data_IF_301121909685
#
_entry.id   IF_301121909685
#
_cell.length_a   1.000
_cell.length_b   1.000
_cell.length_c   1.000
_cell.angle_alpha   90.00
_cell.angle_beta   90.00
_cell.angle_gamma   90.00
#
_symmetry.space_group_name_H-M   'P 1'
#
loop_
_entity.id
_entity.type
_entity.pdbx_description
1 polymer ?
#
# COMPACT_ATOMS: atom_id res chain seq x y z
N UNK A 1 5.74 12.27 28.37
CA UNK A 1 5.04 11.54 27.77
C UNK A 1 5.81 10.04 26.52
N UNK A 2 5.91 8.97 26.66
CA UNK A 2 6.63 8.02 25.94
C UNK A 2 6.39 7.92 24.57
N UNK A 3 7.36 7.43 24.01
CA UNK A 3 7.53 7.11 22.76
C UNK A 3 6.32 6.53 21.88
N UNK A 4 6.28 5.18 22.65
CA UNK A 4 5.23 4.21 22.34
C UNK A 4 3.63 5.11 22.26
N UNK A 5 3.19 5.86 22.95
CA UNK A 5 1.78 6.47 23.00
C UNK A 5 1.83 7.79 21.73
N UNK A 6 3.03 8.20 21.29
CA UNK A 6 3.06 8.98 20.14
C UNK A 6 2.67 7.49 18.86
N UNK A 7 3.61 6.78 18.57
CA UNK A 7 3.27 6.13 17.55
C UNK A 7 1.50 5.19 17.48
N UNK A 8 1.30 4.91 18.48
CA UNK A 8 -0.24 4.59 18.99
C UNK A 8 -1.12 5.40 18.21
N UNK A 9 -1.33 6.63 18.86
CA UNK A 9 -2.39 7.96 18.27
C UNK A 9 -1.79 7.88 16.78
N UNK A 10 -0.96 8.54 16.48
CA UNK A 10 -0.52 8.73 14.67
C UNK A 10 -1.61 7.30 14.01
N UNK A 11 -0.99 6.22 14.72
CA UNK A 11 -1.23 4.73 13.75
C UNK A 11 -2.92 4.54 14.05
N UNK A 12 -3.23 5.19 14.62
CA UNK A 12 -5.32 5.18 15.04
C UNK A 12 -5.62 6.39 13.99
N UNK A 13 -5.07 7.56 13.59
CA UNK A 13 -5.17 8.55 13.08
C UNK A 13 -5.01 8.58 11.45
N UNK A 14 -4.10 7.50 11.16
CA UNK A 14 -3.45 7.05 9.82
C UNK A 14 -4.63 6.20 9.37
N UNK A 15 -4.88 5.06 10.07
CA UNK A 15 -6.25 4.04 10.02
C UNK A 15 -7.49 4.59 9.64
N UNK A 16 -7.66 5.77 10.21
CA UNK A 16 -8.95 6.72 10.31
C UNK A 16 -8.91 7.36 8.89
N UNK A 17 -7.59 7.71 8.37
CA UNK A 17 -7.49 8.57 7.01
C UNK A 17 -7.41 7.69 5.72
N UNK A 18 -7.27 6.57 5.96
CA UNK A 18 -7.24 5.03 5.32
C UNK A 18 -8.91 4.64 4.62
N UNK A 19 -9.27 4.54 6.13
CA UNK A 19 -10.52 4.31 5.79
C UNK A 19 -12.09 5.13 5.51
N UNK A 20 -11.21 6.60 5.60
CA UNK A 20 -12.43 7.65 5.37
C UNK A 20 -11.78 8.60 4.37
N UNK A 21 -11.15 8.22 3.44
CA UNK A 21 -10.57 9.45 2.40
C UNK A 21 -11.58 10.82 1.62
N UNK A 22 -12.77 10.07 1.99
CA UNK A 22 -13.94 11.33 1.35
C UNK A 22 -14.86 11.86 2.50
N UNK A 23 -14.51 11.46 3.46
CA UNK A 23 -15.03 12.35 4.65
C UNK A 23 -14.48 13.61 5.30
N UNK A 24 -15.02 14.61 6.40
CA UNK A 24 -14.05 15.44 6.59
C UNK A 24 -12.50 15.28 7.39
N UNK A 25 -11.43 14.94 7.08
CA UNK A 25 -9.91 14.89 7.55
C UNK A 25 -9.79 16.59 7.82
N UNK A 26 -10.04 17.49 8.08
CA UNK A 26 -9.62 18.70 8.29
C UNK A 26 -8.50 18.43 9.79
N UNK A 27 -7.79 19.00 9.86
CA UNK A 27 -6.70 19.57 11.54
C UNK A 27 -7.60 19.04 12.60
N UNK A 28 -8.54 19.27 13.06
CA UNK A 28 -9.54 19.48 13.98
C UNK A 28 -9.99 18.54 14.36
N UNK A 29 -10.77 17.63 13.06
CA UNK A 29 -10.99 16.29 13.15
C UNK A 29 -9.71 15.39 13.46
N UNK A 30 -9.28 15.36 12.99
CA UNK A 30 -8.00 14.12 13.28
C UNK A 30 -7.08 14.92 14.43
N UNK A 31 -6.96 15.68 14.94
CA UNK A 31 -6.88 16.27 16.25
C UNK A 31 -7.40 15.77 17.42
N UNK A 32 -8.51 15.72 17.24
CA UNK A 32 -9.67 15.03 18.12
C UNK A 32 -9.19 13.57 18.41
N UNK A 33 -8.99 12.52 16.96
CA UNK A 33 -8.83 11.10 17.12
C UNK A 33 -7.69 11.03 17.95
N UNK A 34 -6.62 11.83 17.65
CA UNK A 34 -5.70 11.67 18.12
C UNK A 34 -5.44 12.14 19.82
N UNK A 35 -6.50 12.66 20.01
CA UNK A 35 -6.27 13.16 21.63
C UNK A 35 -5.04 14.19 22.10
N UNK A 36 -5.35 15.18 20.77
CA UNK A 36 -4.08 16.00 20.72
C UNK A 36 -5.22 17.79 20.48
N UNK A 37 -4.27 18.06 20.93
CA UNK A 37 -4.45 19.85 20.77
C UNK A 37 -3.98 20.42 18.98
N UNK A 38 -4.54 20.90 18.26
CA UNK A 38 -4.46 21.08 16.91
C UNK A 38 -3.19 20.96 16.63
N UNK A 39 -2.60 21.92 17.52
CA UNK A 39 -1.26 22.38 16.99
C UNK A 39 -0.14 21.48 17.31
N UNK A 40 -0.49 21.06 18.47
CA UNK A 40 0.50 20.11 18.99
C UNK A 40 0.14 18.52 17.95
N UNK A 41 -0.71 18.26 17.74
CA UNK A 41 -1.34 16.90 16.57
C UNK A 41 0.11 17.21 15.24
N UNK A 42 -0.39 18.65 14.80
CA UNK A 42 0.26 18.99 13.43
C UNK A 42 1.96 18.99 13.44
N UNK A 43 2.27 19.05 14.55
CA UNK A 43 3.87 19.54 15.01
C UNK A 43 4.11 17.73 15.22
N UNK A 44 3.24 16.85 15.51
CA UNK A 44 3.66 15.78 15.98
C UNK A 44 3.31 14.82 14.51
N UNK A 45 2.28 14.86 13.67
CA UNK A 45 2.04 14.55 12.74
C UNK A 45 3.44 14.82 11.71
N UNK A 46 3.27 16.07 11.38
CA UNK A 46 4.50 16.16 10.74
C UNK A 46 6.44 15.33 10.80
N UNK A 47 6.29 14.91 11.83
CA UNK A 47 7.29 14.87 12.69
C UNK A 47 7.79 12.93 12.39
N UNK A 48 6.27 12.28 12.35
CA UNK A 48 6.28 10.94 12.64
C UNK A 48 6.11 10.50 10.92
N UNK A 49 5.14 11.79 10.30
CA UNK A 49 4.57 10.90 8.33
C UNK A 49 5.58 12.39 7.89
N UNK A 50 6.38 12.96 8.54
CA UNK A 50 7.52 13.87 7.16
C UNK A 50 6.28 14.52 6.62
N UNK A 51 5.34 14.54 6.18
CA UNK A 51 4.67 15.35 5.73
C UNK A 51 3.61 16.57 6.23
N UNK A 52 2.97 17.67 6.07
CA UNK A 52 1.60 17.94 6.69
C UNK A 52 0.63 17.50 6.41
N UNK A 53 -0.37 17.36 7.52
CA UNK A 53 -1.69 16.59 7.60
C UNK A 53 -2.42 17.12 5.84
N UNK A 54 -2.70 18.06 5.27
CA UNK A 54 -3.10 18.68 4.65
C UNK A 54 -2.32 18.13 3.15
N UNK A 55 -1.28 17.81 3.32
CA UNK A 55 -0.29 17.32 1.98
C UNK A 55 -0.34 15.78 1.43
N UNK A 56 -0.59 15.37 2.99
CA UNK A 56 -1.05 13.69 3.10
C UNK A 56 -1.78 13.52 2.48
N UNK A 57 -3.06 14.42 3.01
CA UNK A 57 -4.58 13.97 3.01
C UNK A 57 -4.58 13.97 1.35
N UNK A 58 -3.96 15.34 0.53
CA UNK A 58 -4.41 15.31 -0.89
C UNK A 58 -3.41 14.70 -1.14
N UNK A 59 -2.44 13.98 -0.66
CA UNK A 59 -1.60 13.16 -1.68
C UNK A 59 -2.61 11.39 -1.79
N UNK A 60 -2.50 11.32 -0.42
CA UNK A 60 -3.86 10.14 -0.92
C UNK A 60 -5.20 10.31 -1.57
N UNK A 61 -5.47 11.04 -1.56
CA UNK A 61 -7.00 11.54 -2.15
C UNK A 61 -6.25 11.48 -3.97
N UNK A 62 -5.33 12.13 -4.45
CA UNK A 62 -4.63 12.09 -5.46
C UNK A 62 -4.55 10.94 -5.99
N UNK A 63 -3.78 9.58 -5.42
CA UNK A 63 -3.33 8.70 -6.01
C UNK A 63 -4.88 7.69 -5.69
N UNK A 64 -5.36 8.08 -4.99
CA UNK A 64 -6.40 6.86 -5.05
C UNK A 64 -7.84 7.30 -6.37
N UNK A 65 -8.03 9.13 -6.82
CA UNK A 65 -8.32 9.35 -7.80
C UNK A 65 -7.49 8.58 -8.81
N UNK A 66 -5.97 8.85 -9.18
CA UNK A 66 -5.59 8.29 -9.99
C UNK A 66 -5.87 6.34 -10.18
N UNK A 67 -6.30 5.81 -9.34
CA UNK A 67 -6.30 4.57 -9.50
C UNK A 67 -7.71 4.60 -10.05
N UNK A 68 -8.49 5.19 -9.68
CA UNK A 68 -9.77 5.29 -9.88
C UNK A 68 -10.24 5.50 -11.07
N UNK A 69 -9.56 6.72 -12.04
CA UNK A 69 -9.04 6.87 -13.66
C UNK A 69 -8.59 5.93 -14.36
N UNK A 70 -7.83 5.56 -14.11
CA UNK A 70 -7.56 4.09 -14.55
C UNK A 70 -7.99 3.01 -15.01
N UNK A 71 -8.85 2.53 -13.73
CA UNK A 71 -9.20 1.10 -13.41
C UNK A 71 -10.89 1.48 -13.57
N UNK A 72 -11.36 2.08 -13.29
CA UNK A 72 -13.48 2.35 -13.61
C UNK A 72 -13.65 2.94 -14.38
N UNK A 73 -13.78 2.80 -15.84
CA UNK A 73 -13.63 4.06 -16.74
C UNK A 73 -15.39 3.76 -17.17
N UNK A 74 -16.24 3.49 -16.38
CA UNK A 74 -17.37 3.61 -16.45
C UNK A 74 -17.79 5.21 -15.66
N UNK A 75 -16.84 5.23 -14.39
CA UNK A 75 -17.26 7.00 -13.53
C UNK A 75 -16.58 8.20 -14.18
N UNK A 76 -17.56 8.90 -14.20
CA UNK A 76 -16.93 10.18 -14.62
C UNK A 76 -15.67 10.93 -14.06
N UNK A 77 -15.31 12.18 -14.37
CA UNK A 77 -14.49 12.66 -13.28
C UNK A 77 -14.73 13.44 -12.47
N UNK A 78 -16.22 13.62 -12.58
CA UNK A 78 -16.99 14.59 -11.56
C UNK A 78 -17.49 13.87 -10.76
N UNK A 79 -17.47 12.15 -10.72
CA UNK A 79 -17.98 10.94 -10.07
C UNK A 79 -16.59 10.42 -9.25
N UNK A 80 -15.28 10.69 -9.64
CA UNK A 80 -14.24 9.80 -9.20
C UNK A 80 -13.67 11.52 -8.16
N UNK A 81 -13.78 12.83 -8.61
CA UNK A 81 -13.54 13.80 -7.87
C UNK A 81 -14.54 14.07 -6.46
N UNK A 82 -15.33 13.28 -6.44
CA UNK A 82 -16.40 13.51 -5.08
C UNK A 82 -16.40 12.15 -4.62
N UNK A 83 -15.74 11.27 -5.19
CA UNK A 83 -15.75 9.96 -3.95
C UNK A 83 -14.32 9.82 -3.43
N UNK A 84 -13.38 11.17 -3.87
CA UNK A 84 -11.57 11.23 -3.52
C UNK A 84 -11.94 12.32 -2.31
N UNK A 85 -13.34 12.76 -1.82
CA UNK A 85 -13.40 13.91 -1.07
C UNK A 85 -13.40 15.01 -1.56
N UNK A 86 -13.60 15.40 -2.92
CA UNK A 86 -13.01 16.97 -3.25
C UNK A 86 -14.65 17.60 -3.20
N UNK A 87 -14.61 18.63 -3.08
CA UNK A 87 -16.17 19.64 -3.03
C UNK A 87 -16.43 19.76 -4.37
N UNK A 88 -15.39 20.05 -5.43
CA UNK A 88 -15.84 20.45 -6.73
C UNK A 88 -14.64 19.55 -7.67
N UNK A 89 -15.39 19.72 -8.71
CA UNK A 89 -14.61 18.84 -9.92
C UNK A 89 -13.20 19.64 -10.29
N UNK A 90 -13.60 21.19 -10.40
CA UNK A 90 -12.25 21.97 -10.83
C UNK A 90 -11.71 22.31 -10.28
N UNK A 91 -11.71 21.95 -8.54
CA UNK A 91 -10.64 22.07 -7.55
C UNK A 91 -10.03 20.81 -7.47
N UNK A 92 -10.70 18.90 -7.89
CA UNK A 92 -9.80 18.21 -8.47
C UNK A 92 -9.38 18.50 -9.52
N UNK A 93 -9.66 18.79 -10.34
CA UNK A 93 -8.78 18.94 -11.70
C UNK A 93 -7.42 20.06 -11.58
N UNK A 94 -7.69 20.94 -10.96
CA UNK A 94 -6.38 21.72 -10.86
C UNK A 94 -5.53 21.33 -10.14
N UNK A 95 -5.69 20.23 -8.90
CA UNK A 95 -4.84 19.74 -8.16
C UNK A 95 -4.53 18.70 -8.55
N UNK A 96 -5.21 18.06 -8.98
CA UNK A 96 -4.46 16.47 -9.97
C UNK A 96 -4.00 16.97 -10.78
N UNK A 97 -3.71 18.16 -12.03
CA UNK A 97 -3.11 18.58 -12.96
C UNK A 97 -1.79 19.11 -12.24
N UNK A 98 -1.80 19.53 -11.06
CA UNK A 98 -0.07 20.50 -10.10
C UNK A 98 0.17 18.91 -9.93
N UNK A 99 -0.56 18.05 -9.38
CA UNK A 99 0.47 16.81 -8.98
C UNK A 99 0.77 16.00 -10.40
N UNK A 100 0.08 15.45 -10.99
CA UNK A 100 0.36 14.60 -11.99
C UNK A 100 0.95 15.20 -13.37
N UNK A 101 0.58 16.48 -13.86
CA UNK A 101 1.55 17.37 -14.68
C UNK A 101 -0.09 16.73 -15.72
N UNK A 102 -0.69 16.31 -15.51
CA UNK A 102 -1.60 16.01 -16.38
C UNK A 102 -3.14 16.06 -16.22
N UNK A 103 -4.41 16.56 -17.28
CA UNK A 103 -5.55 17.21 -16.30
C UNK A 103 -6.31 15.40 -16.16
N UNK A 104 -6.91 14.82 -15.05
CA UNK A 104 -7.75 14.04 -15.23
C UNK A 104 -8.37 13.24 -16.13
N UNK A 105 -8.99 14.03 -17.09
CA UNK A 105 -9.45 13.65 -18.50
C UNK A 105 -8.86 13.09 -19.56
N UNK A 106 -7.07 13.20 -19.39
CA UNK A 106 -6.42 13.04 -20.13
C UNK A 106 -6.16 11.99 -19.67
N UNK A 107 -5.28 11.61 -18.25
CA UNK A 107 -5.13 10.43 -17.58
C UNK A 107 -6.40 9.49 -17.50
N UNK A 108 -7.25 9.77 -17.63
CA UNK A 108 -8.17 8.66 -17.46
C UNK A 108 -8.46 8.22 -19.41
N UNK A 109 -7.81 8.92 -20.02
CA UNK A 109 -8.28 8.24 -21.82
C UNK A 109 -7.06 7.40 -22.00
N UNK A 110 -5.54 7.96 -21.36
CA UNK A 110 -4.41 7.10 -21.74
C UNK A 110 -4.28 5.16 -21.32
N UNK A 111 -4.36 5.18 -22.02
CA UNK A 111 -4.30 3.26 -21.62
C UNK A 111 -3.22 2.76 -20.93
N UNK A 112 -3.13 2.43 -19.72
CA UNK A 112 -2.01 1.65 -18.86
C UNK A 112 -0.84 1.95 -20.21
N UNK A 113 0.12 2.42 -20.36
CA UNK A 113 1.44 2.36 -20.84
C UNK A 113 2.00 1.24 -20.12
N UNK A 114 2.55 -0.05 -20.10
CA UNK A 114 3.83 -1.27 -19.80
C UNK A 114 4.25 -0.44 -20.15
N UNK A 115 4.92 -0.14 -18.82
CA UNK A 115 6.45 0.48 -18.58
C UNK A 115 7.26 1.41 -20.05
N UNK A 116 6.74 2.10 -20.52
CA UNK A 116 7.90 3.03 -20.83
C UNK A 116 9.04 3.98 -20.59
N UNK A 117 10.24 3.19 -20.99
CA UNK A 117 11.30 3.42 -20.24
C UNK A 117 12.15 4.81 -20.22
N UNK A 118 10.83 6.03 -20.22
CA UNK A 118 10.84 7.44 -20.22
C UNK A 118 9.88 8.09 -19.59
N UNK A 119 8.65 7.29 -18.56
CA UNK A 119 7.72 7.92 -18.27
C UNK A 119 7.75 9.28 -17.48
N UNK A 120 7.48 10.30 -18.41
CA UNK A 120 7.49 12.11 -17.58
C UNK A 120 6.95 11.96 -16.50
N UNK A 121 6.00 10.89 -16.02
CA UNK A 121 5.06 10.55 -14.80
C UNK A 121 5.53 10.84 -13.44
N UNK A 122 6.93 10.15 -13.37
CA UNK A 122 7.48 10.35 -12.24
C UNK A 122 8.39 11.34 -11.92
N UNK A 123 8.32 12.05 -12.74
CA UNK A 123 9.14 13.81 -12.19
C UNK A 123 8.71 14.67 -11.77
N UNK A 124 7.47 13.88 -10.21
CA UNK A 124 6.90 14.90 -9.67
C UNK A 124 8.04 15.95 -9.07
N UNK A 125 7.83 17.31 -9.49
CA UNK A 125 8.86 18.24 -8.66
C UNK A 125 8.03 18.74 -7.05
N UNK A 126 8.53 18.54 -6.28
CA UNK A 126 8.25 19.01 -5.34
C UNK A 126 8.46 20.28 -5.90
N UNK A 127 7.53 21.55 -4.66
CA UNK A 127 7.85 22.97 -4.65
C UNK A 127 9.22 23.40 -4.08
N UNK A 128 9.83 22.32 -3.50
CA UNK A 128 11.08 22.47 -2.66
C UNK A 128 12.60 21.59 -3.72
N UNK A 129 12.37 21.60 -4.79
CA UNK A 129 13.73 21.40 -5.81
C UNK A 129 14.43 20.13 -5.41
N UNK A 130 13.78 19.48 -4.59
CA UNK A 130 14.36 17.79 -4.28
C UNK A 130 14.22 16.83 -5.51
N UNK A 131 14.85 16.69 -6.28
CA UNK A 131 14.75 15.47 -6.91
C UNK A 131 14.07 13.83 -6.23
N UNK A 132 13.14 13.66 -7.13
CA UNK A 132 12.08 12.65 -6.20
C UNK A 132 13.20 11.32 -6.95
N UNK A 133 13.64 10.55 -6.42
CA UNK A 133 14.29 9.59 -6.90
C UNK A 133 13.19 8.27 -7.05
N UNK A 134 12.61 8.05 -7.87
CA UNK A 134 11.16 7.62 -8.01
C UNK A 134 11.45 6.48 -8.59
N UNK A 135 12.21 5.74 -8.53
CA UNK A 135 13.40 5.07 -9.58
C UNK A 135 13.91 3.74 -8.39
N UNK A 136 13.47 3.86 -7.36
CA UNK A 136 14.24 2.97 -6.78
C UNK A 136 14.27 1.61 -6.50
N UNK A 137 12.34 1.33 -6.48
CA UNK A 137 12.00 -0.15 -6.55
C UNK A 137 12.02 -0.92 -7.92
N UNK A 138 12.16 0.47 -8.99
CA UNK A 138 12.47 -0.12 -10.35
C UNK A 138 13.67 -0.51 -10.53
N UNK A 139 14.42 -0.04 -9.89
CA UNK A 139 16.20 -0.19 -10.07
C UNK A 139 16.53 -1.76 -9.33
N UNK A 140 15.87 -1.95 -8.64
CA UNK A 140 15.91 -3.76 -8.23
C UNK A 140 15.34 -4.25 -9.46
N UNK A 141 13.89 -4.04 -10.00
CA UNK A 141 14.00 -4.94 -11.05
C UNK A 141 15.17 -4.58 -12.29
N UNK A 142 15.40 -3.12 -12.23
CA UNK A 142 16.41 -2.83 -13.98
C UNK A 142 17.67 -3.68 -13.22
N UNK A 143 18.27 -3.78 -11.88
CA UNK A 143 19.73 -4.27 -11.88
C UNK A 143 19.17 -6.26 -11.60
N UNK A 144 18.21 -6.66 -11.65
CA UNK A 144 17.87 -8.13 -11.44
C UNK A 144 18.18 -8.66 -13.07
N UNK A 145 17.80 -7.83 -14.19
CA UNK A 145 18.09 -8.09 -15.19
C UNK A 145 19.97 -8.56 -15.48
N UNK A 146 21.00 -7.61 -14.66
CA UNK A 146 22.09 -7.62 -14.70
C UNK A 146 22.21 -8.60 -13.54
N UNK A 147 21.66 -9.55 -13.04
CA UNK A 147 21.93 -10.96 -11.97
C UNK A 147 20.89 -12.22 -12.82
N UNK A 148 20.67 -12.19 -13.67
CA UNK A 148 20.68 -13.04 -14.37
C UNK A 148 18.60 -13.23 -14.33
N UNK A 149 17.68 -12.51 -13.89
CA UNK A 149 16.28 -12.47 -13.91
C UNK A 149 15.89 -11.87 -14.90
N UNK A 150 16.16 -12.36 -15.99
CA UNK A 150 15.84 -12.22 -17.39
C UNK A 150 14.27 -12.36 -17.69
N UNK A 151 13.46 -11.32 -17.77
CA UNK A 151 12.02 -11.37 -18.24
C UNK A 151 11.70 -12.75 -17.91
N UNK A 152 10.71 -12.99 -16.65
CA UNK A 152 10.06 -14.07 -16.46
C UNK A 152 8.58 -14.02 -17.32
N UNK A 153 8.60 -14.72 -18.08
CA UNK A 153 7.56 -14.56 -19.28
C UNK A 153 6.27 -14.83 -18.32
N UNK A 154 5.36 -13.75 -18.99
CA UNK A 154 3.95 -13.19 -19.12
C UNK A 154 2.95 -14.89 -19.30
N UNK A 155 3.45 -15.76 -19.38
CA UNK A 155 2.76 -17.10 -18.76
C UNK A 155 2.74 -17.72 -17.63
N UNK A 156 3.22 -17.58 -16.71
CA UNK A 156 3.63 -17.72 -15.74
C UNK A 156 2.63 -17.68 -14.17
N UNK A 157 1.75 -16.28 -14.51
CA UNK A 157 1.28 -16.27 -13.20
C UNK A 157 -0.39 -17.11 -13.58
N UNK A 158 -0.62 -17.87 -12.68
CA UNK A 158 -2.31 -18.26 -12.66
C UNK A 158 -2.79 -17.51 -11.98
N UNK A 159 -3.88 -16.88 -12.33
CA UNK A 159 -5.03 -16.01 -11.14
C UNK A 159 -5.75 -17.28 -10.77
N UNK A 160 -6.20 -16.94 -9.64
CA UNK A 160 -7.26 -17.60 -8.58
C UNK A 160 -8.44 -16.32 -8.30
N UNK A 161 -9.38 -16.64 -8.42
CA UNK A 161 -10.72 -15.67 -7.55
C UNK A 161 -10.74 -16.76 -6.59
N UNK A 162 -10.77 -15.60 -5.14
CA UNK A 162 -10.76 -16.43 -4.04
C UNK A 162 -11.59 -15.20 -3.53
N UNK A 163 -12.52 -16.02 -2.11
CA UNK A 163 -13.33 -15.18 -1.58
C UNK A 163 -12.48 -15.24 -0.13
N UNK A 164 -11.96 -13.95 0.77
CA UNK A 164 -11.54 -13.98 2.04
C UNK A 164 -12.24 -13.30 3.03
N UNK A 165 -12.33 -14.46 4.23
CA UNK A 165 -13.10 -14.28 5.17
C UNK A 165 -12.60 -12.77 5.97
N UNK A 166 -13.61 -11.67 6.72
CA UNK A 166 -12.79 -11.03 7.75
C UNK A 166 -12.01 -11.77 8.62
N UNK A 167 -10.78 -10.69 8.94
CA UNK A 167 -10.16 -11.18 9.80
C UNK A 167 -9.33 -9.55 10.62
N UNK A 168 -8.95 -10.11 11.77
CA UNK A 168 -7.82 -9.28 12.69
C UNK A 168 -6.69 -9.50 12.40
N UNK A 169 -5.97 -8.31 12.43
CA UNK A 169 -4.37 -8.24 11.86
C UNK A 169 -3.59 -7.01 12.80
N UNK A 170 -2.53 -7.75 13.91
CA UNK A 170 -1.41 -7.40 14.55
C UNK A 170 -0.44 -6.72 13.68
N UNK A 171 -0.28 -5.57 13.69
CA UNK A 171 0.71 -4.81 12.76
C UNK A 171 1.33 -4.03 13.39
N UNK A 172 2.45 -4.11 12.37
CA UNK A 172 3.86 -2.62 13.00
C UNK A 172 3.54 -2.11 11.45
N UNK A 173 3.53 -0.71 11.72
CA UNK A 173 3.47 0.56 10.27
C UNK A 173 4.80 0.81 9.56
N UNK A 174 4.83 0.10 8.72
CA UNK A 174 6.69 1.40 7.95
C UNK A 174 6.17 2.67 7.41
N UNK A 175 6.31 3.21 7.90
CA UNK A 175 6.40 4.64 7.09
C UNK A 175 7.85 4.92 6.55
N UNK A 176 7.55 5.25 5.29
CA UNK A 176 9.11 5.40 4.07
C UNK A 176 9.49 4.58 3.86
N UNK A 177 8.88 3.10 3.58
CA UNK A 177 9.54 1.87 3.87
C UNK A 177 10.48 1.31 2.63
N UNK A 178 10.78 2.41 1.73
CA UNK A 178 11.67 1.91 0.16
C UNK A 178 12.68 2.91 0.51
N UNK A 179 12.92 3.27 1.05
CA UNK A 179 14.18 4.71 0.94
C UNK A 179 15.88 4.05 0.50
N UNK A 180 15.53 2.48 0.62
CA UNK A 180 16.94 2.20 0.15
C UNK A 180 16.83 1.23 -0.73
N UNK A 181 15.34 0.66 -1.21
CA UNK A 181 15.18 -0.71 -2.05
C UNK A 181 15.99 -1.94 -1.34
N UNK A 182 14.77 -2.80 -1.38
CA UNK A 182 14.70 -4.54 -1.16
C UNK A 182 13.68 -4.45 0.39
N UNK A 183 13.36 -5.32 0.12
CA UNK A 183 12.17 -5.84 1.91
C UNK A 183 13.74 -5.54 2.79
N UNK A 184 13.20 -4.49 3.97
CA UNK A 184 14.07 -3.76 4.40
C UNK A 184 14.06 -4.82 5.63
N UNK A 185 15.70 -4.35 6.83
CA UNK A 185 15.19 -5.02 7.94
C UNK A 185 14.39 -4.67 8.33
N UNK A 186 14.08 -3.47 8.24
CA UNK A 186 13.11 -3.12 9.25
C UNK A 186 11.29 -3.22 8.72
N UNK A 187 11.35 -4.20 7.81
CA UNK A 187 9.83 -4.72 7.38
C UNK A 187 10.47 -6.01 8.10
N UNK A 188 10.91 -6.92 8.24
CA UNK A 188 11.73 -7.64 9.09
C UNK A 188 11.29 -7.95 10.24
N UNK A 189 11.80 -6.90 10.91
CA UNK A 189 11.78 -6.38 12.44
C UNK A 189 10.19 -6.71 12.96
N UNK A 190 9.66 -5.86 11.99
CA UNK A 190 8.39 -5.31 11.91
C UNK A 190 7.66 -6.62 12.24
N UNK A 191 7.56 -7.63 11.13
CA UNK A 191 6.56 -8.69 11.02
C UNK A 191 7.88 -9.45 12.27
N UNK A 192 8.52 -9.39 12.49
CA UNK A 192 9.09 -10.13 14.15
C UNK A 192 8.24 -9.75 15.34
N UNK A 193 8.38 -8.19 15.37
CA UNK A 193 7.95 -7.62 16.88
C UNK A 193 6.23 -7.94 16.58
N UNK A 194 4.97 -7.65 15.33
CA UNK A 194 3.62 -8.14 15.26
C UNK A 194 3.86 -9.77 15.70
N UNK A 195 4.64 -10.92 15.87
CA UNK A 195 4.50 -11.90 16.07
C UNK A 195 4.52 -12.20 17.06
N UNK A 196 6.25 -11.43 17.91
CA UNK A 196 6.62 -11.90 18.97
C UNK A 196 5.15 -11.02 20.36
N UNK A 197 4.82 -9.72 19.54
CA UNK A 197 3.14 -9.51 20.63
C UNK A 197 2.11 -10.13 20.39
N UNK A 198 1.87 -10.83 19.38
CA UNK A 198 0.76 -11.26 19.22
C UNK A 198 0.83 -12.79 19.89
N UNK A 199 2.03 -13.42 20.02
CA UNK A 199 2.60 -14.25 20.83
C UNK A 199 2.06 -14.43 22.44
N UNK A 200 2.90 -12.72 22.91
CA UNK A 200 2.68 -12.52 24.42
C UNK A 200 1.09 -12.25 24.66
N UNK A 201 0.59 -12.21 24.03
CA UNK A 201 -0.98 -11.66 23.86
C UNK A 201 -1.62 -12.95 23.67
N UNK A 202 -1.57 -14.28 23.55
CA UNK A 202 -2.42 -15.67 23.13
C UNK A 202 -3.12 -15.25 22.22
N UNK A 203 -2.60 -14.53 20.85
CA UNK A 203 -3.48 -14.18 20.20
C UNK A 203 -3.49 -15.17 18.72
N UNK A 204 -2.17 -15.71 18.72
CA UNK A 204 -2.17 -16.44 18.04
C UNK A 204 -2.70 -17.93 17.44
N UNK A 205 -2.94 -18.57 16.67
CA UNK A 205 -3.41 -19.76 16.36
C UNK A 205 -2.66 -20.73 15.16
N UNK A 206 -3.07 -22.05 14.90
CA UNK A 206 -2.60 -23.12 13.83
C UNK A 206 -2.85 -22.49 12.59
N UNK A 207 -3.53 -21.36 12.68
CA UNK A 207 -4.04 -20.32 11.17
C UNK A 207 -3.58 -19.25 11.05
N UNK A 208 -2.98 -18.47 11.85
CA UNK A 208 -2.27 -17.44 11.83
C UNK A 208 -1.69 -17.03 10.94
N UNK A 209 -1.39 -16.07 10.09
CA UNK A 209 -0.55 -16.41 8.77
C UNK A 209 0.10 -14.38 9.00
N UNK A 210 1.57 -14.64 8.46
CA UNK A 210 1.84 -13.25 8.62
C UNK A 210 1.28 -12.63 6.89
N UNK A 211 0.93 -11.33 7.62
CA UNK A 211 -0.34 -10.43 6.35
C UNK A 211 0.55 -8.95 6.06
N UNK A 212 1.64 -8.74 5.14
CA UNK A 212 1.59 -7.52 4.26
C UNK A 212 0.40 -6.94 3.65
N UNK A 213 0.42 -5.58 4.46
CA UNK A 213 -0.86 -4.69 3.45
C UNK A 213 0.07 -3.70 3.09
N UNK A 214 -0.44 -3.29 1.31
CA UNK A 214 0.08 -2.11 0.90
C UNK A 214 -0.98 -1.07 0.09
N UNK A 215 -1.04 -0.14 1.04
CA UNK A 215 -1.47 0.87 0.57
C UNK A 215 -1.82 1.96 -0.62
N UNK A 216 -0.33 1.70 -0.93
CA UNK A 216 -0.06 3.01 -1.75
C UNK A 216 0.57 2.16 -3.38
N UNK A 217 0.31 2.35 -4.24
CA UNK A 217 0.57 2.18 -5.91
C UNK A 217 2.03 2.63 -6.45
N UNK A 218 3.12 1.47 -6.68
CA UNK A 218 4.40 1.77 -6.82
C UNK A 218 4.32 2.34 -8.47
N UNK A 219 3.24 2.94 -9.32
CA UNK A 219 3.08 3.49 -9.95
C UNK A 219 2.73 5.27 -10.00
N UNK A 220 2.66 5.89 -8.72
CA UNK A 220 1.78 6.80 -8.50
C UNK A 220 2.86 7.27 -7.21
N UNK A 221 2.84 6.36 -6.23
CA UNK A 221 3.42 7.22 -5.04
C UNK A 221 5.42 6.91 -5.32
N UNK A 222 5.77 7.68 -4.72
CA UNK A 222 7.13 7.77 -4.33
C UNK A 222 7.70 6.71 -3.63
N UNK A 223 8.76 6.22 -3.67
CA UNK A 223 9.25 5.33 -2.41
C UNK A 223 9.14 5.77 -1.84
N UNK A 224 10.36 6.91 -1.09
CA UNK A 224 9.99 7.33 0.33
C UNK A 224 8.57 7.61 0.61
N UNK A 225 7.70 7.79 0.07
CA UNK A 225 6.29 7.64 0.49
C UNK A 225 5.62 6.44 1.21
N UNK A 226 5.84 5.39 0.70
CA UNK A 226 5.15 4.55 0.02
C UNK A 226 4.72 3.91 2.18
N UNK A 227 3.98 3.31 2.34
CA UNK A 227 3.30 2.72 3.42
C UNK A 227 3.15 1.36 3.48
N UNK A 228 2.98 0.39 4.69
CA UNK A 228 3.33 -0.94 4.24
C UNK A 228 2.77 -1.17 5.81
N UNK A 229 1.98 -2.11 6.48
CA UNK A 229 1.37 -2.76 7.63
C UNK A 229 2.22 -3.84 7.41
N UNK A 230 3.07 -4.23 8.21
CA UNK A 230 3.69 -5.86 8.17
C UNK A 230 2.88 -6.80 9.81
N UNK A 231 2.40 -7.47 9.35
CA UNK A 231 1.80 -7.95 10.61
C UNK A 231 1.22 -9.44 10.54
N UNK A 232 0.21 -9.76 11.73
CA UNK A 232 -0.10 -11.23 11.68
C UNK A 232 -1.55 -11.30 11.54
N UNK A 233 -2.21 -11.96 11.30
CA UNK A 233 -3.48 -12.60 11.89
C UNK A 233 -3.61 -13.03 12.61
N UNK A 234 -4.91 -12.76 14.12
CA UNK A 234 -5.08 -12.99 15.33
C UNK A 234 -5.99 -13.40 15.34
N UNK A 235 -6.59 -14.12 16.45
CA UNK A 235 -8.19 -14.98 16.47
C UNK A 235 -9.35 -13.37 16.72
N UNK A 236 -8.71 -13.07 17.53
CA UNK A 236 -9.85 -12.01 17.99
C UNK A 236 -9.50 -10.33 18.40
N UNK A 237 -9.82 -9.51 18.13
CA UNK A 237 -10.28 -8.22 18.62
C UNK A 237 -9.53 -7.84 19.87
N UNK A 238 -8.50 -7.27 19.98
CA UNK A 238 -8.03 -6.70 21.80
C UNK A 238 -7.61 -5.26 21.87
N UNK A 239 -8.34 -4.39 22.66
CA UNK A 239 -8.47 -2.99 22.55
C UNK A 239 -6.91 -2.86 23.22
N UNK A 240 -6.23 -1.86 22.57
CA UNK A 240 -4.85 -1.24 22.84
C UNK A 240 -5.26 0.15 23.78
N UNK A 241 -4.51 0.19 24.67
CA UNK A 241 -4.37 1.59 25.11
C UNK A 241 -3.29 2.42 24.94
N UNK A 242 -1.93 1.65 24.16
CA UNK A 242 -0.55 2.44 23.94
C UNK A 242 -0.19 1.25 23.42
N UNK A 243 1.42 1.44 22.71
CA UNK A 243 2.08 0.41 21.88
C UNK A 243 2.64 0.72 20.43
N UNK A 244 3.46 -0.02 20.12
CA UNK A 244 3.70 -0.03 18.74
C UNK A 244 3.31 -0.49 17.44
N UNK A 245 2.50 -1.55 18.49
CA UNK A 245 1.79 -2.84 17.24
C UNK A 245 0.26 -2.21 17.50
N UNK A 246 -0.34 -1.96 16.34
CA UNK A 246 -1.55 -1.40 15.91
C UNK A 246 -2.66 -2.82 15.88
N UNK A 247 -3.60 -2.84 15.89
CA UNK A 247 -4.92 -3.83 15.51
C UNK A 247 -6.05 -2.64 14.62
N UNK A 248 -5.94 -3.93 13.52
CA UNK A 248 -7.34 -3.16 12.75
C UNK A 248 -8.07 -4.81 12.14
N UNK A 249 -9.62 -4.16 11.75
CA UNK A 249 -10.11 -5.48 10.77
C UNK A 249 -10.15 -4.89 9.70
N UNK A 250 -9.46 -6.27 8.79
CA UNK A 250 -9.96 -6.37 7.48
C UNK A 250 -10.97 -6.87 7.05
N UNK A 251 -11.84 -6.36 6.31
CA UNK A 251 -13.01 -6.86 5.51
C UNK A 251 -12.62 -7.60 4.97
N UNK A 252 -13.10 -8.74 4.05
CA UNK A 252 -13.78 -9.63 3.40
C UNK A 252 -13.39 -9.23 2.33
N UNK A 253 -13.79 -10.21 1.38
CA UNK A 253 -14.38 -9.77 0.24
C UNK A 253 -13.17 -10.80 -1.59
N UNK A 254 -13.57 -10.57 -2.52
CA UNK A 254 -13.20 -11.51 -3.32
C UNK A 254 -11.58 -10.45 -3.96
N UNK A 255 -10.70 -11.27 -4.10
CA UNK A 255 -9.67 -11.00 -4.68
C UNK A 255 -8.93 -11.85 -5.73
N UNK A 256 -8.45 -11.07 -6.21
CA UNK A 256 -7.16 -11.96 -7.25
C UNK A 256 -6.23 -12.05 -6.92
N UNK A 257 -5.87 -13.27 -6.97
CA UNK A 257 -4.58 -13.85 -6.39
C UNK A 257 -3.57 -14.41 -7.48
N UNK A 258 -2.55 -14.31 -7.26
CA UNK A 258 -1.30 -14.35 -7.81
C UNK A 258 -0.13 -15.53 -6.52
N UNK A 259 -0.08 -16.89 -6.65
CA UNK A 259 0.68 -17.23 -6.25
C UNK A 259 2.03 -17.61 -6.47
N UNK A 260 3.68 -17.32 -5.69
CA UNK A 260 4.78 -16.83 -5.93
C UNK A 260 5.17 -17.92 -5.16
N UNK A 261 5.92 -19.18 -5.65
CA UNK A 261 6.50 -20.27 -4.91
C UNK A 261 8.34 -20.56 -5.06
N UNK A 262 8.62 -20.60 -3.93
CA UNK A 262 10.09 -20.92 -4.23
C UNK A 262 10.88 -22.22 -3.38
N UNK A 263 11.53 -22.73 -3.76
CA UNK A 263 12.53 -23.97 -2.97
C UNK A 263 13.85 -23.40 -2.55
N UNK A 264 14.12 -23.88 -1.51
CA UNK A 264 16.00 -23.89 -1.30
C UNK A 264 15.96 -22.79 -0.61
N UNK A 265 15.26 -22.22 0.90
CA UNK A 265 15.27 -20.64 1.08
C UNK A 265 17.06 -20.77 1.65
N UNK A 266 17.34 -19.57 0.41
CA UNK A 266 18.51 -18.44 1.60
C UNK A 266 17.91 -17.42 0.86
N UNK A 267 18.85 -15.93 1.98
CA UNK A 267 18.59 -14.36 1.57
C UNK A 267 18.10 -13.79 0.03
N UNK A 268 19.04 -14.72 -1.01
CA UNK A 268 18.93 -14.12 -2.28
C UNK A 268 17.59 -14.79 -3.14
N UNK A 269 17.37 -16.12 -2.84
CA UNK A 269 16.04 -16.78 -3.22
C UNK A 269 14.61 -16.11 -2.73
N UNK A 270 14.85 -15.36 -1.35
CA UNK A 270 13.59 -14.54 -0.44
C UNK A 270 13.55 -13.41 -1.40
N UNK A 271 15.07 -12.78 -1.92
CA UNK A 271 14.98 -11.27 -2.64
C UNK A 271 14.43 -12.32 -3.77
N UNK A 272 14.80 -12.95 -4.62
CA UNK A 272 14.11 -13.34 -6.03
C UNK A 272 12.86 -13.56 -5.93
N UNK A 273 11.99 -14.02 -4.49
CA UNK A 273 10.55 -14.31 -4.24
C UNK A 273 9.80 -13.31 -4.00
N UNK A 274 10.49 -11.86 -3.69
CA UNK A 274 9.70 -10.53 -3.29
C UNK A 274 9.80 -9.75 -4.77
N UNK A 275 10.68 -10.02 -5.65
CA UNK A 275 10.70 -9.57 -7.16
C UNK A 275 9.95 -9.93 -7.97
N UNK A 276 9.39 -11.68 -7.77
CA UNK A 276 8.95 -11.89 -8.68
C UNK A 276 7.34 -11.33 -8.05
N UNK A 277 6.76 -11.47 -6.69
CA UNK A 277 5.68 -10.80 -6.38
C UNK A 277 5.24 -9.45 -7.21
N UNK A 278 6.77 -8.59 -7.26
CA UNK A 278 6.00 -7.48 -8.01
C UNK A 278 6.26 -7.35 -9.31
N UNK A 279 6.46 -8.50 -10.01
CA UNK A 279 6.01 -8.78 -11.41
C UNK A 279 4.54 -9.66 -11.18
N UNK A 280 4.07 -10.11 -10.52
CA UNK A 280 2.90 -10.54 -10.21
C UNK A 280 1.89 -9.52 -10.27
N UNK A 281 2.34 -8.31 -9.19
CA UNK A 281 1.02 -7.52 -9.14
C UNK A 281 1.30 -6.42 -10.74
N UNK A 282 2.27 -6.39 -10.95
CA UNK A 282 2.84 -5.75 -12.57
C UNK A 282 1.72 -6.31 -13.55
N UNK A 283 1.75 -7.44 -13.35
CA UNK A 283 1.01 -8.51 -14.46
C UNK A 283 -0.36 -8.30 -14.22
N UNK A 284 -0.98 -8.49 -12.69
CA UNK A 284 -2.58 -8.41 -12.20
C UNK A 284 -2.65 -7.21 -13.06
N UNK A 285 -2.53 -5.25 -12.65
CA UNK A 285 -2.65 -4.85 -12.72
C UNK A 285 -2.42 -4.08 -14.29
N UNK A 286 -1.62 -4.76 -15.34
CA UNK A 286 -1.71 -4.58 -16.43
C UNK A 286 -2.11 -5.36 -17.58
N UNK A 287 -2.49 -6.24 -17.31
CA UNK A 287 -2.41 -7.58 -18.18
C UNK A 287 -3.48 -7.87 -17.85
N UNK A 288 -4.16 -8.50 -16.84
CA UNK A 288 -4.56 -9.56 -16.46
C UNK A 288 -6.65 -8.92 -16.34
N UNK A 289 -5.93 -7.67 -15.35
CA UNK A 289 -7.26 -6.95 -14.59
C UNK A 289 -7.70 -6.13 -16.00
N UNK A 290 -7.14 -5.54 -17.06
CA UNK A 290 -7.78 -4.67 -18.27
C UNK A 290 -8.32 -5.89 -18.62
N UNK A 291 -8.15 -6.98 -19.27
CA UNK A 291 -9.00 -7.96 -19.57
C UNK A 291 -10.17 -9.07 -18.81
N UNK A 292 -10.15 -8.61 -17.80
CA UNK A 292 -10.90 -9.31 -16.68
C UNK A 292 -12.68 -8.50 -16.96
N UNK A 293 -13.13 -9.54 -16.39
CA UNK A 293 -14.65 -9.07 -16.17
C UNK A 293 -14.75 -8.47 -14.14
N UNK A 294 -13.68 -7.85 -14.27
CA UNK A 294 -13.38 -7.71 -12.69
C UNK A 294 -12.96 -6.00 -12.47
N UNK A 295 -13.28 -5.29 -11.53
CA UNK A 295 -12.47 -3.77 -11.36
C UNK A 295 -11.98 -3.90 -9.94
N UNK A 296 -11.03 -2.82 -9.63
CA UNK A 296 -10.50 -2.81 -8.78
C UNK A 296 -11.50 -2.87 -7.64
N UNK A 297 -11.87 -3.07 -6.47
CA UNK A 297 -12.05 -2.70 -5.01
C UNK A 297 -11.10 -1.59 -4.32
N UNK A 298 -12.02 -0.55 -3.80
CA UNK A 298 -11.56 0.47 -2.91
C UNK A 298 -10.68 -0.09 -1.36
N UNK A 299 -9.52 -1.26 -1.85
CA UNK A 299 -9.17 -1.82 -0.35
C UNK A 299 -7.70 -1.66 -1.01
N UNK A 300 -6.99 -1.58 0.12
CA UNK A 300 -5.34 -2.24 0.03
C UNK A 300 -5.09 -3.79 -0.45
N UNK A 301 -3.98 -4.01 -1.28
CA UNK A 301 -3.48 -5.07 -1.58
C UNK A 301 -3.04 -5.65 -0.56
N UNK A 302 -2.89 -7.08 -0.53
CA UNK A 302 -2.58 -7.87 0.76
C UNK A 302 -2.00 -8.79 0.16
N UNK A 303 -0.60 -8.79 1.18
CA UNK A 303 0.21 -10.06 0.57
C UNK A 303 0.27 -11.23 1.70
N UNK A 304 -0.65 -12.79 1.36
CA UNK A 304 -0.40 -13.68 2.59
C UNK A 304 0.65 -14.77 2.55
N UNK A 305 2.02 -14.74 3.77
CA UNK A 305 2.78 -15.74 3.60
C UNK A 305 2.35 -16.85 4.27
N UNK A 306 2.42 -17.83 3.59
CA UNK A 306 1.79 -19.30 3.93
C UNK A 306 2.92 -20.47 4.78
N UNK A 307 4.29 -20.13 4.08
CA UNK A 307 5.51 -20.83 4.98
C UNK A 307 5.90 -19.80 6.06
N UNK A 308 6.51 -20.25 6.91
CA UNK A 308 7.31 -19.89 7.90
C UNK A 308 8.65 -19.48 7.13
N UNK A 309 9.33 -18.11 7.48
CA UNK A 309 11.05 -18.16 6.48
C UNK A 309 11.30 -19.30 7.38
N UNK A 310 11.71 -19.83 8.07
CA UNK A 310 12.72 -21.22 8.67
C UNK A 310 12.24 -22.41 7.22
N UNK A 311 11.15 -22.27 6.85
CA UNK A 311 10.30 -23.63 5.93
C UNK A 311 11.84 -23.77 5.19
N UNK A 312 11.74 -24.98 4.02
CA UNK A 312 12.50 -24.95 2.97
C UNK A 312 12.26 -24.62 1.45
N UNK A 313 10.85 -24.14 1.77
CA UNK A 313 9.88 -23.38 0.97
C UNK A 313 9.19 -22.33 1.49
N UNK A 314 9.21 -21.02 0.42
CA UNK A 314 8.64 -19.86 0.36
C UNK A 314 7.15 -20.21 -0.71
N UNK A 315 6.39 -19.81 -0.02
CA UNK A 315 4.92 -19.60 -0.64
C UNK A 315 4.35 -18.16 -0.17
N UNK A 316 4.01 -17.03 -1.19
CA UNK A 316 3.49 -15.82 -0.71
C UNK A 316 2.10 -15.98 -1.86
N UNK A 317 1.09 -14.86 -1.35
CA UNK A 317 -0.02 -14.65 -2.36
C UNK A 317 -0.10 -13.20 -2.42
N UNK A 318 0.16 -13.05 -3.91
CA UNK A 318 -0.65 -11.54 -3.47
C UNK A 318 -1.63 -11.60 -3.77
N UNK A 319 -2.75 -10.81 -3.22
CA UNK A 319 -4.27 -10.51 -3.17
C UNK A 319 -4.53 -9.36 -4.14
N UNK A 320 -5.12 -9.40 -5.00
CA UNK A 320 -5.61 -7.80 -5.75
C UNK A 320 -6.72 -7.89 -5.06
N UNK A 321 -8.01 -6.88 -4.38
CA UNK A 321 -9.28 -6.82 -4.12
C UNK A 321 -9.12 -6.43 -5.56
N UNK A 322 -10.96 -7.29 -5.99
CA UNK A 322 -11.65 -7.04 -7.10
C UNK A 322 -13.34 -7.34 -6.57
N UNK A 323 -14.09 -6.32 -7.19
CA UNK A 323 -15.23 -6.78 -7.76
C UNK A 323 -15.81 -6.98 -8.84
N UNK A 324 -16.85 -7.80 -9.33
CA UNK A 324 -17.12 -7.90 -10.88
C UNK A 324 -17.84 -6.53 -11.40
N UNK A 325 -17.63 -6.34 -12.67
CA UNK A 325 -18.03 -5.45 -13.50
C UNK A 325 -19.43 -5.05 -13.56
#
# INVERSE_FOLDING_TARGET
MKKNEYTFRMNKVIDYINQNLDSDLSLQALARIATFSPYHFHRIFKVVVSESVHDFVNRLRMERAAKLLRHQKSQTVTEIALQCGFSSASTFSRSFKEYFGESPSQYKKTVPKVFQKNSKNCKVFSKNGKESSANFLYDIHRKADESGVAHIHRNRFIVEICTLPDFYIAYDRILHGFNKGIYSERITNAFERSFNWAEANELLTSHSKAIGILYDNFDVTTSLNFRYDAGVSINQHVDLLDGEIAIQKISGGKYAICRVERENINSQSFNVAIAELGQAADFLYGEWLPDSFYQLEDKPCIEIYHSARSDSKITIDFCLPVIPL
#
